data_IF_908640107102
#
_entry.id   IF_908640107102
#
_cell.length_a   1.000
_cell.length_b   1.000
_cell.length_c   1.000
_cell.angle_alpha   90.00
_cell.angle_beta   90.00
_cell.angle_gamma   90.00
#
_symmetry.space_group_name_H-M   'P 1'
#
loop_
_entity.id
_entity.type
_entity.pdbx_description
1 polymer ?
#
# COMPACT_ATOMS: atom_id res chain seq x y z
N UNK A 1 -6.01 8.58 -14.62
CA UNK A 1 -4.48 10.04 -13.86
C UNK A 1 -5.42 10.94 -13.18
N UNK A 2 -5.05 11.40 -11.86
CA UNK A 2 -5.51 12.39 -11.10
C UNK A 2 -4.31 13.27 -10.53
N UNK A 3 -4.69 14.77 -10.39
CA UNK A 3 -3.68 15.08 -10.65
C UNK A 3 -4.35 16.17 -8.82
N UNK A 4 -2.63 16.60 -8.10
CA UNK A 4 -2.58 17.35 -6.89
C UNK A 4 -2.70 18.36 -6.85
N UNK A 5 -2.71 19.40 -5.76
CA UNK A 5 -2.98 20.73 -6.12
C UNK A 5 -1.11 21.24 -6.39
N UNK A 6 -0.27 20.67 -6.07
CA UNK A 6 0.81 20.81 -7.01
C UNK A 6 1.51 20.25 -8.54
N UNK A 7 0.52 20.04 -8.94
CA UNK A 7 0.64 19.48 -10.33
C UNK A 7 1.09 18.05 -10.34
N UNK A 8 1.24 17.16 -9.31
CA UNK A 8 1.55 15.82 -9.01
C UNK A 8 0.77 14.78 -9.81
N UNK A 9 1.08 13.60 -10.83
CA UNK A 9 0.53 13.22 -11.31
C UNK A 9 0.00 11.26 -10.62
N UNK A 10 -1.01 11.29 -10.31
CA UNK A 10 -1.49 10.23 -9.89
C UNK A 10 -1.90 9.57 -9.78
N UNK A 11 -1.50 7.58 -10.22
CA UNK A 11 -2.04 6.71 -11.15
C UNK A 11 -3.84 7.11 -11.12
N UNK A 12 -3.70 6.66 -10.17
CA UNK A 12 -5.58 6.67 -9.42
C UNK A 12 -5.49 7.44 -8.23
N UNK A 13 -7.15 7.58 -7.83
CA UNK A 13 -7.66 7.94 -6.71
C UNK A 13 -6.79 8.49 -5.02
N UNK A 14 -5.87 7.41 -5.11
CA UNK A 14 -4.52 6.53 -4.09
C UNK A 14 -3.24 7.73 -4.07
N UNK A 15 -3.36 7.91 -3.10
CA UNK A 15 -1.89 8.79 -2.70
C UNK A 15 -1.33 7.70 -2.83
N UNK A 16 -0.88 6.83 -2.13
CA UNK A 16 0.26 5.49 -1.85
C UNK A 16 -1.12 4.20 -2.36
N UNK A 17 -0.13 3.42 -2.27
CA UNK A 17 -0.14 1.95 -2.50
C UNK A 17 0.46 1.09 -1.82
N UNK A 18 -0.18 0.29 -1.15
CA UNK A 18 0.88 -0.70 -0.11
C UNK A 18 1.11 -1.94 -0.92
N UNK A 19 2.07 -2.76 -0.43
CA UNK A 19 2.50 -3.95 -0.93
C UNK A 19 2.96 -4.53 0.04
N UNK A 20 2.23 -5.77 0.22
CA UNK A 20 2.92 -6.91 1.08
C UNK A 20 3.83 -7.77 0.90
N UNK A 21 5.37 -8.02 1.19
CA UNK A 21 5.72 -8.64 0.37
C UNK A 21 7.04 -9.37 1.46
N UNK A 22 7.64 -10.36 1.11
CA UNK A 22 8.70 -10.76 2.32
C UNK A 22 10.18 -9.76 1.92
N UNK A 23 10.69 -9.89 2.58
CA UNK A 23 12.02 -8.77 2.74
C UNK A 23 12.91 -9.51 4.05
N UNK A 24 14.45 -9.74 3.21
CA UNK A 24 15.32 -10.35 4.23
C UNK A 24 16.17 -8.61 4.58
N UNK A 25 16.06 -8.30 5.81
CA UNK A 25 16.93 -7.16 6.39
C UNK A 25 18.50 -7.64 6.63
N UNK A 26 19.26 -7.10 5.95
CA UNK A 26 20.51 -7.50 5.61
C UNK A 26 21.15 -6.77 6.85
N UNK A 27 22.13 -7.92 7.90
CA UNK A 27 22.78 -7.26 8.73
C UNK A 27 24.00 -6.77 8.11
N UNK A 28 24.80 -5.19 8.10
CA UNK A 28 26.04 -4.81 7.52
C UNK A 28 27.32 -5.33 8.51
N UNK A 29 27.19 -6.11 9.77
CA UNK A 29 28.13 -6.68 10.53
C UNK A 29 28.60 -8.00 9.68
N UNK A 30 29.55 -8.15 10.05
CA UNK A 30 30.68 -9.30 9.37
C UNK A 30 29.64 -10.83 9.00
N UNK A 31 28.65 -10.96 10.13
CA UNK A 31 28.32 -12.67 10.07
C UNK A 31 26.72 -12.44 9.62
N UNK A 32 26.64 -13.18 8.05
CA UNK A 32 25.87 -13.40 7.39
C UNK A 32 24.60 -14.06 8.07
N UNK A 33 24.96 -14.48 9.23
CA UNK A 33 23.82 -15.51 9.82
C UNK A 33 23.16 -15.01 10.34
N UNK A 34 23.04 -13.27 10.55
CA UNK A 34 22.23 -11.96 11.40
C UNK A 34 21.00 -12.22 10.24
N UNK A 35 20.77 -11.98 8.98
CA UNK A 35 20.22 -11.63 7.37
C UNK A 35 19.06 -12.54 8.80
N UNK A 36 17.77 -11.92 8.20
CA UNK A 36 16.80 -11.83 9.22
C UNK A 36 15.34 -12.03 8.18
N UNK A 37 14.69 -12.90 7.51
CA UNK A 37 13.54 -13.01 6.35
C UNK A 37 12.55 -12.73 7.78
N UNK A 38 11.75 -11.28 7.13
CA UNK A 38 10.41 -10.40 7.83
C UNK A 38 9.61 -10.10 6.69
N UNK A 39 8.68 -10.18 7.44
CA UNK A 39 7.40 -9.89 6.38
C UNK A 39 7.05 -8.12 6.68
N UNK A 40 7.20 -7.77 5.17
CA UNK A 40 7.49 -5.87 5.07
C UNK A 40 5.93 -5.71 4.43
N UNK A 41 5.36 -4.47 4.90
CA UNK A 41 4.44 -3.49 4.32
C UNK A 41 5.24 -2.39 3.65
N UNK A 42 5.26 -2.03 2.38
CA UNK A 42 5.81 -1.27 1.83
C UNK A 42 4.84 0.12 1.85
N UNK A 43 4.62 1.08 1.98
CA UNK A 43 3.66 2.27 1.66
C UNK A 43 5.09 2.84 0.32
N UNK A 44 4.06 2.95 -1.16
CA UNK A 44 4.62 3.67 -1.93
C UNK A 44 3.91 4.36 -2.16
N UNK A 45 4.31 5.75 -2.85
CA UNK A 45 3.45 7.32 -3.66
C UNK A 45 3.10 6.22 -4.63
N UNK A 46 1.70 6.53 -5.12
CA UNK A 46 0.98 6.15 -6.19
C UNK A 46 1.59 7.45 -7.18
N UNK A 47 2.87 7.61 -7.30
CA UNK A 47 2.62 8.29 -9.26
C UNK A 47 3.97 7.55 -9.71
N UNK A 48 4.20 7.94 -11.30
CA UNK A 48 5.04 7.36 -11.77
C UNK A 48 6.55 6.26 -11.32
N UNK A 49 7.05 5.45 -11.29
CA UNK A 49 7.69 5.07 -10.46
C UNK A 49 7.63 4.20 -9.08
N UNK A 50 6.82 4.10 -8.57
CA UNK A 50 6.18 3.79 -7.48
C UNK A 50 7.16 4.20 -6.29
N UNK A 51 7.62 5.24 -5.77
CA UNK A 51 9.11 5.70 -4.70
C UNK A 51 8.28 5.08 -3.83
N UNK A 52 9.47 4.53 -2.69
CA UNK A 52 9.13 3.85 -1.66
C UNK A 52 8.98 4.95 -0.52
N UNK A 53 8.38 5.14 0.20
CA UNK A 53 7.84 6.19 1.57
C UNK A 53 8.35 5.81 2.97
N UNK A 54 7.50 4.59 3.21
CA UNK A 54 8.02 3.87 4.61
C UNK A 54 7.80 2.33 4.28
N UNK A 55 8.69 1.41 4.92
CA UNK A 55 8.59 -0.09 5.18
C UNK A 55 8.45 0.08 6.73
N UNK A 56 7.13 -1.35 6.67
CA UNK A 56 7.01 -1.60 8.08
C UNK A 56 7.21 -2.95 8.26
N UNK A 57 8.17 -3.47 9.13
CA UNK A 57 9.02 -5.02 9.28
C UNK A 57 7.96 -5.66 10.06
N UNK A 58 7.86 -6.55 9.98
CA UNK A 58 7.04 -7.90 11.20
C UNK A 58 7.09 -9.09 10.98
N UNK A 59 7.41 -10.08 12.29
CA UNK A 59 8.05 -11.01 12.37
C UNK A 59 6.73 -11.94 11.79
N UNK A 60 5.67 -12.26 11.64
CA UNK A 60 4.58 -12.98 10.98
C UNK A 60 4.27 -12.33 9.72
N UNK A 61 3.32 -12.73 8.96
CA UNK A 61 2.58 -12.47 7.97
C UNK A 61 1.47 -12.12 8.49
N UNK A 62 0.68 -12.82 9.48
CA UNK A 62 -0.59 -12.44 10.40
C UNK A 62 -0.66 -10.90 10.74
N UNK A 63 0.48 -10.47 11.04
CA UNK A 63 0.66 -8.97 12.24
C UNK A 63 0.83 -8.04 10.77
N UNK A 64 1.85 -8.43 9.98
CA UNK A 64 1.95 -7.82 8.37
C UNK A 64 0.85 -7.68 7.78
N UNK A 65 -0.16 -8.54 7.46
CA UNK A 65 -1.26 -8.12 7.37
C UNK A 65 -2.78 -7.80 7.90
N UNK A 66 -2.65 -8.06 9.11
CA UNK A 66 -3.04 -6.92 10.39
C UNK A 66 -3.36 -5.40 9.78
N UNK A 67 -1.62 -5.22 9.69
CA UNK A 67 -1.79 -4.22 9.28
C UNK A 67 -1.61 -3.39 8.58
N UNK A 68 -1.49 -4.22 7.35
CA UNK A 68 -2.20 -4.08 6.37
C UNK A 68 -3.68 -3.49 5.69
N UNK A 69 -4.14 -4.50 6.27
CA UNK A 69 -5.67 -4.14 6.29
C UNK A 69 -6.47 -2.91 7.05
N UNK A 70 -5.06 -2.41 8.27
CA UNK A 70 -5.73 -1.56 9.23
C UNK A 70 -5.43 0.01 8.14
N UNK A 71 -4.21 -0.10 7.78
CA UNK A 71 -3.84 1.14 7.36
C UNK A 71 -4.28 1.78 5.70
N UNK A 72 -4.51 0.24 5.01
CA UNK A 72 -5.05 0.52 3.91
C UNK A 72 -6.17 1.18 3.13
N UNK A 73 -6.95 1.21 4.11
CA UNK A 73 -8.75 1.93 4.68
C UNK A 73 -8.18 3.37 4.68
N UNK A 74 -7.44 3.80 5.13
CA UNK A 74 -6.80 5.22 5.82
C UNK A 74 -6.07 5.85 4.85
N UNK A 75 -6.18 5.30 3.61
CA UNK A 75 -5.16 5.88 2.60
C UNK A 75 -5.54 7.03 2.24
N UNK A 76 -4.93 8.36 2.28
CA UNK A 76 -5.65 9.87 1.48
C UNK A 76 -5.98 9.66 0.14
N UNK A 77 -6.44 10.12 -0.44
CA UNK A 77 -7.34 10.32 -1.49
C UNK A 77 -6.69 11.78 -2.07
N UNK A 78 -6.58 11.84 -3.44
CA UNK A 78 -6.31 13.41 -4.61
C UNK A 78 -7.62 13.79 -4.59
N UNK A 79 -8.66 13.32 -4.53
CA UNK A 79 -10.18 14.00 -4.39
C UNK A 79 -10.58 14.83 -3.16
N UNK A 80 -9.59 13.86 -2.28
CA UNK A 80 -10.29 14.25 -0.73
C UNK A 80 -8.65 15.45 -0.30
N UNK A 81 -8.69 16.43 -1.22
CA UNK A 81 -7.16 17.34 -0.85
C UNK A 81 -6.17 16.71 0.00
N UNK A 82 -5.81 15.43 -0.13
CA UNK A 82 -4.85 14.74 0.41
C UNK A 82 -5.61 13.87 2.06
N UNK A 83 -6.74 14.31 2.05
CA UNK A 83 -7.50 13.44 3.62
C UNK A 83 -7.61 12.34 2.94
N UNK A 84 -7.47 11.53 4.29
CA UNK A 84 -8.59 9.98 4.55
C UNK A 84 -9.48 9.61 3.90
N UNK A 85 -10.57 9.10 4.13
CA UNK A 85 -11.72 9.10 4.09
C UNK A 85 -12.35 9.24 5.39
N UNK A 86 -13.53 10.27 5.45
CA UNK A 86 -14.06 10.22 6.44
C UNK A 86 -15.62 10.35 5.95
N UNK A 87 -16.48 9.38 7.43
CA UNK A 87 -15.75 8.46 7.68
C UNK A 87 -14.94 7.57 7.19
N UNK A 88 -14.26 6.39 7.60
CA UNK A 88 -13.23 5.29 7.19
C UNK A 88 -13.99 4.21 6.93
N UNK A 89 -13.95 3.60 5.35
CA UNK A 89 -15.13 2.50 4.95
C UNK A 89 -13.84 2.04 6.09
N UNK A 90 -14.59 0.34 5.89
CA UNK A 90 -14.82 -0.82 6.28
C UNK A 90 -13.64 -1.56 5.62
N UNK A 91 -13.46 -2.62 6.02
CA UNK A 91 -12.82 -3.31 4.85
C UNK A 91 -13.29 -3.74 3.20
N UNK A 92 -14.37 -4.11 3.96
CA UNK A 92 -15.76 -4.71 2.49
C UNK A 92 -15.30 -3.50 1.85
N UNK A 93 -16.09 -2.41 2.32
CA UNK A 93 -16.61 -1.06 1.38
C UNK A 93 -15.12 -0.70 0.53
N UNK A 94 -13.83 -0.90 1.29
CA UNK A 94 -12.86 -0.49 0.59
C UNK A 94 -12.46 -1.46 -0.63
N UNK A 95 -13.05 -2.56 -0.58
CA UNK A 95 -12.75 -3.57 -1.31
C UNK A 95 -13.20 -4.01 -2.62
N UNK A 96 -15.18 -3.34 -2.12
CA UNK A 96 -16.08 -2.43 -3.30
C UNK A 96 -15.41 -1.80 -3.94
N UNK A 97 -15.37 -0.52 -2.73
CA UNK A 97 -14.50 0.71 -3.77
C UNK A 97 -13.72 0.18 -4.87
N UNK A 98 -12.50 -0.73 -4.62
CA UNK A 98 -11.66 -0.88 -5.38
C UNK A 98 -12.14 -1.78 -6.76
N UNK A 99 -12.98 -2.41 -6.49
CA UNK A 99 -13.60 -3.52 -8.08
C UNK A 99 -14.48 -2.07 -8.79
N UNK A 100 -15.10 -1.65 -7.85
CA UNK A 100 -16.24 -0.55 -8.56
C UNK A 100 -15.41 0.38 -9.95
N UNK A 101 -14.31 0.69 -9.11
CA UNK A 101 -12.96 1.51 -9.63
C UNK A 101 -12.31 1.05 -10.79
N UNK A 102 -12.50 -0.57 -10.17
CA UNK A 102 -11.15 -1.28 -11.50
C UNK A 102 -9.98 -1.09 -11.20
N UNK A 103 -9.80 -0.78 -9.77
CA UNK A 103 -8.04 -0.45 -9.04
C UNK A 103 -7.39 -1.68 -8.57
N UNK A 104 -5.93 -1.73 -8.90
CA UNK A 104 -5.86 -2.77 -8.24
C UNK A 104 -4.90 -2.52 -7.29
N UNK A 105 -4.78 -4.09 -6.87
CA UNK A 105 -4.47 -4.13 -5.34
C UNK A 105 -4.25 -5.67 -4.99
N UNK A 106 -2.41 -6.09 -4.95
CA UNK A 106 -2.49 -7.60 -4.94
C UNK A 106 -2.95 -8.56 -3.94
N UNK A 107 -3.01 -7.82 -2.80
CA UNK A 107 -3.60 -8.80 -1.04
C UNK A 107 -5.19 -8.34 -1.42
N UNK A 108 -6.08 -7.12 -1.71
CA UNK A 108 -7.50 -7.24 -2.18
C UNK A 108 -8.47 -7.21 -3.16
N UNK A 109 -7.39 -7.47 -4.29
CA UNK A 109 -8.07 -7.28 -5.57
C UNK A 109 -7.36 -7.70 -6.73
N UNK A 110 -6.55 -8.79 -6.78
CA UNK A 110 -5.42 -9.43 -7.47
C UNK A 110 -5.89 -9.31 -8.86
N UNK A 111 -7.30 -9.91 -9.17
CA UNK A 111 -7.74 -10.28 -10.14
C UNK A 111 -8.36 -8.81 -11.38
N UNK A 112 -7.73 -7.92 -12.25
CA UNK A 112 -8.34 -7.20 -13.02
C UNK A 112 -8.30 -7.57 -14.05
N UNK A 113 -9.88 -8.23 -14.38
CA UNK A 113 -9.77 -8.62 -16.02
C UNK A 113 -9.60 -7.10 -16.85
N UNK A 114 -8.30 -7.47 -17.60
CA UNK A 114 -8.17 -6.58 -18.61
C UNK A 114 -8.97 -6.64 -19.76
N UNK A 115 -10.01 -6.26 -20.14
CA UNK A 115 -10.61 -5.82 -21.25
C UNK A 115 -10.00 -4.51 -22.36
#
# INVERSE_FOLDING_TARGET
MKTDLLGREYKDDRMFVLELTMATTRNFSLDPKLDKDEWCVITRRNVMGYPPYRADSFPTRDEAETFYKKIVVETPRVSRHSLPPNPLPSLDEYRSWLVNERLYDAFLNPNIEEK
#
